data_IF_039264453053
#
_entry.id   IF_039264453053
#
_cell.length_a   1.000
_cell.length_b   1.000
_cell.length_c   1.000
_cell.angle_alpha   90.00
_cell.angle_beta   90.00
_cell.angle_gamma   90.00
#
_symmetry.space_group_name_H-M   'P 1'
#
loop_
_entity.id
_entity.type
_entity.pdbx_description
1 polymer ?
#
# COMPACT_ATOMS: atom_id res chain seq x y z
N UNK A 1 -19.88 -9.24 -5.74
CA UNK A 1 -19.45 -10.07 -7.36
C UNK A 1 -18.35 -10.76 -6.99
N UNK A 2 -18.14 -12.08 -7.40
CA UNK A 2 -16.57 -13.21 -7.18
C UNK A 2 -15.30 -12.49 -7.86
N UNK A 3 -15.93 -11.28 -8.81
CA UNK A 3 -14.70 -10.51 -9.45
C UNK A 3 -13.91 -9.10 -8.70
N UNK A 4 -15.18 -9.05 -7.46
CA UNK A 4 -15.12 -7.44 -7.24
C UNK A 4 -13.58 -7.45 -6.11
N UNK A 5 -12.90 -8.57 -5.24
CA UNK A 5 -12.07 -8.87 -4.67
C UNK A 5 -10.66 -9.36 -5.59
N UNK A 6 -10.75 -9.31 -6.98
CA UNK A 6 -9.70 -9.12 -7.88
C UNK A 6 -9.44 -7.84 -8.21
N UNK A 7 -10.61 -6.81 -8.46
CA UNK A 7 -10.69 -5.24 -8.65
C UNK A 7 -9.82 -4.61 -7.76
N UNK A 8 -9.94 -5.73 -6.53
CA UNK A 8 -9.77 -4.73 -5.48
C UNK A 8 -8.76 -5.21 -5.22
N UNK A 9 -7.54 -5.98 -5.47
CA UNK A 9 -6.26 -6.13 -5.19
C UNK A 9 -5.78 -5.32 -5.90
N UNK A 10 -6.32 -5.19 -7.43
CA UNK A 10 -5.99 -4.17 -8.63
C UNK A 10 -5.44 -3.31 -8.05
N UNK A 11 -5.93 -2.54 -7.59
CA UNK A 11 -6.29 -1.26 -7.36
C UNK A 11 -6.93 -1.10 -5.82
N UNK A 12 -6.05 -0.99 -4.76
CA UNK A 12 -6.71 -0.52 -3.13
C UNK A 12 -7.30 0.16 -3.31
N UNK A 13 -8.62 0.48 -2.58
CA UNK A 13 -9.19 1.42 -1.75
C UNK A 13 -9.40 1.81 -0.37
N UNK A 14 -8.79 3.19 0.31
CA UNK A 14 -9.32 3.52 1.54
C UNK A 14 -10.12 4.52 1.51
N UNK A 15 -10.82 4.17 2.68
CA UNK A 15 -11.86 5.31 3.22
C UNK A 15 -11.33 6.33 4.26
N UNK A 16 -11.77 6.88 4.70
CA UNK A 16 -11.41 8.17 5.83
C UNK A 16 -11.39 6.82 7.12
N UNK A 17 -12.81 6.42 6.69
CA UNK A 17 -13.25 5.83 7.95
C UNK A 17 -11.96 4.17 8.32
N UNK A 18 -12.20 3.82 6.95
CA UNK A 18 -11.37 2.54 6.55
C UNK A 18 -9.97 3.17 7.95
N UNK A 19 -9.26 4.25 7.08
CA UNK A 19 -7.73 4.93 7.79
C UNK A 19 -7.92 4.89 9.36
N UNK A 20 -9.42 5.86 9.67
CA UNK A 20 -8.92 6.08 10.92
C UNK A 20 -8.91 5.01 11.91
N UNK A 21 -9.73 3.61 11.28
CA UNK A 21 -9.37 2.51 12.46
C UNK A 21 -8.70 1.29 11.85
N UNK A 22 -7.96 1.92 10.82
CA UNK A 22 -6.36 1.25 10.60
C UNK A 22 -5.43 1.28 12.04
N UNK A 23 -5.29 1.66 12.81
CA UNK A 23 -4.29 1.93 13.84
C UNK A 23 -4.80 1.73 15.18
N UNK A 24 -6.24 1.26 15.25
CA UNK A 24 -6.88 0.91 16.30
C UNK A 24 -6.82 -1.16 16.05
N UNK A 25 -6.63 -1.46 14.62
CA UNK A 25 -6.85 -2.79 14.21
C UNK A 25 -5.82 -3.62 14.46
N UNK A 26 -5.82 -4.94 15.70
CA UNK A 26 -4.79 -5.99 15.95
C UNK A 26 -5.40 -6.58 15.06
N UNK A 27 -5.92 -6.91 14.05
CA UNK A 27 -7.22 -8.13 13.37
C UNK A 27 -6.27 -8.46 12.18
N UNK A 28 -5.60 -10.19 12.39
CA UNK A 28 -4.95 -10.43 11.47
C UNK A 28 -5.99 -10.78 9.97
N UNK A 29 -5.31 -10.41 8.70
CA UNK A 29 -5.89 -10.41 7.48
C UNK A 29 -5.46 -12.01 7.15
N UNK A 30 -6.47 -12.70 6.38
CA UNK A 30 -5.78 -14.03 5.88
C UNK A 30 -6.13 -13.96 4.19
N UNK A 31 -4.40 -14.22 3.69
CA UNK A 31 -4.14 -14.92 2.08
C UNK A 31 -4.82 -15.76 1.68
N UNK A 32 -5.10 -16.04 0.42
CA UNK A 32 -5.72 -17.26 -0.56
C UNK A 32 -5.28 -18.31 0.02
N UNK A 33 -3.90 -18.39 0.26
CA UNK A 33 -2.89 -19.65 0.66
C UNK A 33 -3.70 -20.17 2.36
N UNK A 34 -4.54 -19.36 2.96
CA UNK A 34 -4.59 -19.28 4.15
C UNK A 34 -3.72 -18.49 5.14
N UNK A 35 -2.37 -18.07 4.87
CA UNK A 35 -1.45 -17.51 5.60
C UNK A 35 -1.80 -16.21 6.13
N UNK A 36 -2.19 -16.34 7.70
CA UNK A 36 -2.19 -14.99 8.13
C UNK A 36 -1.17 -14.01 8.28
N UNK A 37 -1.62 -12.53 7.98
CA UNK A 37 -0.87 -11.37 7.84
C UNK A 37 -1.20 -10.16 8.26
N UNK A 38 -0.34 -9.46 8.84
CA UNK A 38 -0.94 -7.79 9.48
C UNK A 38 -0.80 -6.69 8.45
N UNK A 39 -1.93 -6.17 7.80
CA UNK A 39 -2.04 -4.98 6.89
C UNK A 39 -0.77 -4.13 7.35
N UNK A 40 0.13 -3.74 6.52
CA UNK A 40 1.44 -3.13 6.80
C UNK A 40 2.30 -3.51 7.42
N UNK A 41 2.40 -4.85 7.65
CA UNK A 41 3.43 -5.71 7.88
C UNK A 41 3.16 -7.40 7.11
N UNK A 42 3.94 -6.48 5.52
CA UNK A 42 4.09 -7.97 4.87
C UNK A 42 5.26 -7.85 4.23
N UNK A 43 5.96 -8.53 3.64
CA UNK A 43 7.12 -8.49 2.92
C UNK A 43 7.24 -7.95 1.88
N UNK A 44 8.34 -7.00 1.68
CA UNK A 44 8.70 -6.50 -0.06
C UNK A 44 9.68 -7.92 -0.68
N UNK A 45 9.74 -7.94 -1.50
CA UNK A 45 10.33 -8.93 -2.59
C UNK A 45 11.61 -8.07 -3.00
N UNK A 46 12.90 -8.94 -2.34
CA UNK A 46 14.14 -8.48 -2.93
C UNK A 46 14.54 -8.56 -4.37
N UNK A 47 14.70 -7.54 -5.14
CA UNK A 47 14.77 -7.78 -6.44
C UNK A 47 16.33 -7.65 -6.48
N UNK A 48 17.25 -8.61 -6.42
CA UNK A 48 18.37 -8.39 -6.47
C UNK A 48 19.21 -8.04 -4.75
N UNK A 49 19.59 -6.86 -4.84
CA UNK A 49 20.35 -6.15 -3.64
C UNK A 49 19.63 -4.75 -3.43
N UNK A 50 18.60 -4.72 -3.25
CA UNK A 50 17.76 -3.51 -3.03
C UNK A 50 17.21 -3.48 -1.70
N UNK A 51 17.84 -4.41 -0.85
CA UNK A 51 16.76 -5.01 0.65
C UNK A 51 16.75 -3.58 0.88
N UNK A 52 17.71 -2.68 1.03
CA UNK A 52 18.10 -1.52 1.92
C UNK A 52 16.63 -0.50 1.54
N UNK A 53 16.37 -0.55 0.53
CA UNK A 53 15.15 0.21 0.11
C UNK A 53 13.86 -0.39 0.50
N UNK A 54 14.27 -1.70 0.00
CA UNK A 54 12.67 -2.35 1.34
C UNK A 54 12.69 -1.83 3.07
N UNK A 55 13.74 -1.73 2.93
CA UNK A 55 14.01 -1.14 4.42
C UNK A 55 13.30 0.63 4.36
N UNK A 56 13.59 1.04 3.84
CA UNK A 56 13.48 2.53 3.66
C UNK A 56 11.36 2.94 3.77
N UNK A 57 11.47 1.94 2.31
CA UNK A 57 10.14 2.10 1.98
C UNK A 57 9.14 1.25 3.33
N UNK A 58 9.30 0.28 3.81
CA UNK A 58 8.90 -0.11 5.21
C UNK A 58 8.92 0.76 6.36
N UNK A 59 9.82 1.58 6.57
CA UNK A 59 10.24 2.83 7.93
C UNK A 59 9.24 3.39 7.39
N UNK A 60 9.05 4.12 6.19
CA UNK A 60 8.08 5.43 5.90
C UNK A 60 6.65 4.93 5.32
N UNK A 61 6.27 3.52 5.63
CA UNK A 61 4.98 3.12 5.14
C UNK A 61 4.32 3.13 7.07
N UNK A 62 5.17 2.85 8.00
CA UNK A 62 5.29 3.46 9.37
C UNK A 62 4.53 4.46 9.84
N UNK A 63 5.07 5.69 9.18
CA UNK A 63 4.84 6.86 9.25
C UNK A 63 3.09 7.38 9.06
N UNK A 64 2.08 7.25 10.16
CA UNK A 64 0.94 7.46 10.00
C UNK A 64 0.52 8.76 9.37
N UNK A 65 0.86 9.82 9.38
CA UNK A 65 0.17 10.53 8.60
C UNK A 65 1.14 10.60 7.06
N UNK A 66 2.30 10.16 6.89
CA UNK A 66 2.74 10.13 5.38
C UNK A 66 1.67 8.87 4.73
N UNK A 67 1.42 7.56 5.32
CA UNK A 67 0.98 6.80 4.91
C UNK A 67 -0.56 6.97 5.17
N UNK A 68 -1.40 7.86 5.79
CA UNK A 68 -2.80 8.42 5.36
C UNK A 68 -2.92 9.32 4.25
N UNK A 69 -1.61 10.19 3.50
CA UNK A 69 -1.71 10.69 2.79
C UNK A 69 -1.73 9.57 1.10
N UNK A 70 -1.09 8.57 1.41
CA UNK A 70 -0.35 7.97 -0.09
C UNK A 70 -1.47 6.77 0.05
N UNK A 71 -2.22 6.29 1.11
CA UNK A 71 -3.48 5.78 1.46
C UNK A 71 -4.64 5.88 -0.08
N UNK A 72 -4.88 7.65 -0.27
CA UNK A 72 -5.72 8.28 -0.93
C UNK A 72 -5.49 9.13 -2.16
N UNK A 73 -5.79 8.05 -3.08
CA UNK A 73 -4.78 9.01 -4.30
C UNK A 73 -5.44 9.92 -4.97
N UNK A 74 -6.37 10.73 -4.39
CA UNK A 74 -7.07 11.65 -4.56
C UNK A 74 -6.35 12.93 -4.05
N UNK A 75 -5.42 12.64 -2.96
CA UNK A 75 -4.56 13.94 -1.77
C UNK A 75 -3.16 13.88 -2.90
N UNK A 76 -3.00 13.79 -4.03
CA UNK A 76 -1.92 13.69 -4.79
C UNK A 76 -2.05 13.67 -6.20
N UNK A 77 -3.13 13.22 -6.45
CA UNK A 77 -3.30 12.86 -7.81
C UNK A 77 -3.56 14.19 -8.80
N UNK A 78 -4.32 15.20 -8.13
CA UNK A 78 -4.55 16.39 -8.90
C UNK A 78 -3.15 17.44 -8.77
N UNK A 79 -2.21 17.26 -8.24
CA UNK A 79 -1.24 18.05 -7.90
C UNK A 79 -0.58 18.68 -9.28
N UNK A 80 -0.35 19.86 -9.46
CA UNK A 80 -0.10 20.55 -10.69
C UNK A 80 1.64 20.27 -10.92
N UNK A 81 1.82 19.89 -12.16
CA UNK A 81 3.18 19.37 -12.73
C UNK A 81 3.76 19.98 -13.55
N UNK A 82 5.06 20.83 -13.86
CA UNK A 82 5.25 21.09 -14.91
C UNK A 82 5.84 19.78 -16.07
N UNK A 83 5.55 20.30 -17.38
CA UNK A 83 5.91 19.27 -18.25
C UNK A 83 6.88 18.51 -18.50
N UNK A 84 7.12 17.36 -18.59
CA UNK A 84 7.84 16.19 -18.47
C UNK A 84 8.71 15.76 -17.22
N UNK A 85 7.84 16.03 -15.97
CA UNK A 85 7.91 16.06 -14.74
C UNK A 85 7.89 14.00 -14.67
N UNK A 86 9.16 13.73 -14.63
CA UNK A 86 9.53 12.13 -14.52
C UNK A 86 9.71 11.29 -12.54
N UNK A 87 10.22 12.75 -12.25
CA UNK A 87 9.90 12.03 -10.66
C UNK A 87 8.95 11.91 -10.25
N UNK A 88 7.58 12.85 -10.67
CA UNK A 88 6.44 12.50 -9.76
C UNK A 88 6.19 11.16 -9.92
N UNK A 89 6.30 10.08 -11.28
CA UNK A 89 6.35 8.93 -11.29
C UNK A 89 6.42 8.27 -9.58
N UNK A 90 7.68 8.70 -8.99
CA UNK A 90 7.94 8.25 -7.61
C UNK A 90 6.69 8.05 -6.52
N UNK A 91 5.96 9.59 -6.79
CA UNK A 91 4.51 9.48 -6.12
C UNK A 91 3.55 9.13 -6.17
N UNK A 92 3.22 8.56 -7.50
CA UNK A 92 2.48 7.80 -7.90
C UNK A 92 2.36 6.28 -7.02
N UNK A 93 3.87 5.99 -7.69
CA UNK A 93 4.13 4.27 -7.35
C UNK A 93 4.21 4.26 -6.05
N UNK A 94 4.56 5.68 -4.91
CA UNK A 94 4.82 5.04 -3.58
C UNK A 94 3.60 4.68 -3.21
N UNK A 95 2.65 5.56 -3.48
CA UNK A 95 0.90 5.51 -3.13
C UNK A 95 0.03 4.27 -3.98
N UNK A 96 0.86 4.06 -4.64
CA UNK A 96 -0.02 2.15 -4.92
C UNK A 96 0.90 1.48 -3.91
N UNK A 97 2.04 1.38 -4.22
CA UNK A 97 2.94 0.27 -2.77
C UNK A 97 2.04 0.36 -1.78
N UNK A 98 1.74 1.69 -1.11
CA UNK A 98 1.44 1.81 -0.22
C UNK A 98 -0.02 1.34 0.13
N UNK A 99 -0.67 1.04 -0.97
CA UNK A 99 -2.29 0.90 -0.85
C UNK A 99 -2.35 -0.72 -0.86
N UNK A 100 -1.42 -1.41 -2.07
CA UNK A 100 -0.80 -2.88 -1.39
C UNK A 100 -0.22 -3.09 -0.04
N UNK A 101 1.00 -2.61 0.37
CA UNK A 101 1.23 -2.92 1.74
C UNK A 101 -0.19 -3.53 2.94
N UNK A 102 -0.91 -1.79 2.54
CA UNK A 102 -1.97 -2.17 4.03
C UNK A 102 -3.44 -2.94 3.05
N UNK A 103 -3.47 -3.55 2.34
CA UNK A 103 -4.30 -3.93 1.70
C UNK A 103 -5.02 -5.20 2.51
N UNK A 104 -6.06 -5.10 3.13
CA UNK A 104 -6.32 -6.08 4.11
C UNK A 104 -7.30 -7.03 3.86
N UNK A 105 -7.37 -7.04 2.10
CA UNK A 105 -7.53 -8.79 1.07
C UNK A 105 -6.38 -8.87 0.19
N UNK A 106 -5.08 -8.92 0.55
CA UNK A 106 -4.32 -9.62 -0.24
C UNK A 106 -4.35 -10.85 -0.26
N UNK A 107 -4.03 -10.89 -1.58
CA UNK A 107 -3.73 -12.88 -2.11
C UNK A 107 -2.72 -13.43 -1.52
N UNK A 108 -1.67 -13.15 -1.45
CA UNK A 108 -0.03 -13.21 -1.28
C UNK A 108 0.35 -12.75 0.47
N UNK A 109 0.93 -12.95 1.29
CA UNK A 109 1.51 -12.06 2.42
C UNK A 109 2.85 -11.66 2.01
N UNK A 110 3.24 -11.21 0.46
CA UNK A 110 4.14 -10.53 -0.07
C UNK A 110 3.77 -9.26 -0.92
N UNK A 111 4.53 -8.42 -1.10
CA UNK A 111 4.03 -7.15 -2.89
C UNK A 111 5.34 -6.85 -3.17
N UNK A 112 5.50 -7.09 -4.39
CA UNK A 112 6.62 -6.44 -5.12
C UNK A 112 6.37 -5.05 -6.05
#
# INVERSE_FOLDING_TARGET
SSLDDIKYLLNPTFTEEHIAHLDASTKMSRAIDGSLYMPGIVGLNNIKANDYCNVVLQALSRVVPLRNYFLREENYSKVKRPPGDSAYLLVQRYGELMRKLWNPRNFKTHVS
#
